data_IF_999101201390
#
_entry.id   IF_999101201390
#
_cell.length_a   1.000
_cell.length_b   1.000
_cell.length_c   1.000
_cell.angle_alpha   90.00
_cell.angle_beta   90.00
_cell.angle_gamma   90.00
#
_symmetry.space_group_name_H-M   'P 1'
#
loop_
_entity.id
_entity.type
_entity.pdbx_description
1 polymer ?
#
# COMPACT_ATOMS: atom_id res chain seq x y z
N UNK A 1 7.73 6.14 8.09
CA UNK A 1 7.75 4.38 9.24
C UNK A 1 6.91 3.83 8.42
N UNK A 2 7.01 2.10 9.17
CA UNK A 2 6.44 0.81 8.39
C UNK A 2 7.53 -0.01 8.60
N UNK A 3 7.31 -1.68 8.59
CA UNK A 3 7.75 -3.06 9.24
C UNK A 3 8.87 -3.16 7.85
N UNK A 4 8.95 -2.85 6.90
CA UNK A 4 9.54 -2.57 5.60
C UNK A 4 9.90 -0.88 5.37
N UNK A 5 11.23 -1.30 5.11
CA UNK A 5 12.51 0.34 4.62
C UNK A 5 11.74 0.99 3.30
N UNK A 6 11.37 1.90 3.20
CA UNK A 6 11.03 2.11 1.58
C UNK A 6 9.35 1.81 1.27
N UNK A 7 8.57 1.38 2.21
CA UNK A 7 7.47 0.64 1.26
C UNK A 7 6.11 1.52 1.89
N UNK A 8 6.14 2.57 2.84
CA UNK A 8 4.93 3.70 3.03
C UNK A 8 4.32 4.34 1.27
N UNK A 9 3.14 4.10 2.00
CA UNK A 9 2.52 4.62 1.16
C UNK A 9 1.45 6.00 1.83
N UNK A 10 1.73 7.40 1.25
CA UNK A 10 1.05 8.21 2.14
C UNK A 10 0.37 9.12 1.23
N UNK A 11 -0.55 9.32 1.79
CA UNK A 11 -1.90 10.29 0.63
C UNK A 11 -1.86 11.44 1.78
N UNK A 12 -2.49 12.22 1.20
CA UNK A 12 -3.42 14.04 2.44
C UNK A 12 -4.40 13.40 1.79
N UNK A 13 -5.33 13.33 3.69
CA UNK A 13 -6.77 13.42 3.80
C UNK A 13 -7.41 14.79 3.20
N UNK A 14 -8.14 14.20 2.39
CA UNK A 14 -9.13 15.28 1.55
C UNK A 14 -9.81 15.86 3.10
N UNK A 15 -10.56 17.41 3.17
CA UNK A 15 -11.22 17.53 4.32
C UNK A 15 -12.62 17.03 3.36
N UNK A 16 -13.19 16.17 2.95
CA UNK A 16 -14.60 14.95 2.69
C UNK A 16 -14.39 14.18 3.76
N UNK A 17 -16.04 14.27 4.30
CA UNK A 17 -16.55 13.87 5.40
C UNK A 17 -16.73 12.03 5.19
N UNK A 18 -16.42 11.77 4.12
CA UNK A 18 -16.96 10.45 3.16
C UNK A 18 -15.81 9.55 3.31
N UNK A 19 -16.51 7.96 2.74
CA UNK A 19 -15.03 7.58 2.68
C UNK A 19 -13.76 7.31 2.12
N UNK A 20 -13.15 6.37 2.91
CA UNK A 20 -11.39 6.86 2.33
C UNK A 20 -11.16 5.96 1.21
N UNK A 21 -12.11 5.24 0.34
CA UNK A 21 -12.33 4.16 -0.77
C UNK A 21 -11.68 4.51 -2.03
N UNK A 22 -11.81 6.04 -1.89
CA UNK A 22 -11.67 6.75 -3.42
C UNK A 22 -10.09 6.81 -3.28
N UNK A 23 -8.87 6.77 -2.72
CA UNK A 23 -8.11 6.79 -2.90
C UNK A 23 -6.58 6.08 -2.74
N UNK A 24 -7.34 4.68 -2.40
CA UNK A 24 -7.03 3.26 -1.84
C UNK A 24 -7.97 2.18 -3.23
N UNK A 25 -7.36 2.74 -4.42
CA UNK A 25 -7.99 1.24 -5.09
C UNK A 25 -7.17 0.37 -6.04
N UNK A 26 -7.84 -0.35 -6.47
CA UNK A 26 -6.59 -1.72 -7.46
C UNK A 26 -5.34 -1.31 -8.18
N UNK A 27 -5.38 -0.44 -8.90
CA UNK A 27 -4.69 0.35 -9.65
C UNK A 27 -3.25 0.60 -9.05
N UNK A 28 -3.34 1.69 -7.48
CA UNK A 28 -3.13 2.10 -6.97
C UNK A 28 -2.05 1.11 -5.83
N UNK A 29 -3.00 0.17 -5.25
CA UNK A 29 -2.73 -0.95 -5.23
C UNK A 29 -1.49 -2.06 -5.85
N UNK A 30 -2.33 -2.75 -6.59
CA UNK A 30 -1.16 -3.18 -7.63
C UNK A 30 0.50 -1.98 -8.08
N UNK A 31 0.11 -0.67 -8.15
CA UNK A 31 1.41 -0.12 -8.62
C UNK A 31 1.99 -0.03 -7.34
N UNK A 32 1.61 0.37 -6.02
CA UNK A 32 2.37 0.06 -4.57
C UNK A 32 3.29 -1.45 -4.24
N UNK A 33 1.97 -2.27 -4.51
CA UNK A 33 2.77 -3.87 -4.56
C UNK A 33 3.95 -4.06 -5.11
N UNK A 34 4.05 -3.69 -6.32
CA UNK A 34 5.13 -3.86 -7.50
C UNK A 34 6.36 -3.16 -7.09
N UNK A 35 6.15 -1.94 -7.14
CA UNK A 35 7.01 -1.04 -7.11
C UNK A 35 8.19 -0.70 -5.90
N UNK A 36 6.97 -0.95 -4.66
CA UNK A 36 7.40 -0.38 -3.27
C UNK A 36 7.50 -1.93 -2.33
N UNK A 37 6.06 -2.46 -2.30
CA UNK A 37 6.47 -4.01 -1.59
C UNK A 37 7.31 -5.06 -1.76
N UNK A 38 7.24 -5.30 -3.22
CA UNK A 38 8.13 -6.69 -3.83
C UNK A 38 9.62 -6.02 -4.10
N UNK A 39 9.50 -4.95 -4.76
CA UNK A 39 11.23 -4.58 -4.52
C UNK A 39 12.04 -4.19 -3.67
N UNK A 40 11.30 -3.97 -1.94
CA UNK A 40 12.14 -3.87 -1.03
C UNK A 40 11.85 -5.00 0.48
N UNK A 41 11.67 -6.62 -0.31
CA UNK A 41 11.16 -7.67 0.44
C UNK A 41 12.11 -8.10 0.34
N UNK A 42 12.58 -9.06 1.81
CA UNK A 42 13.79 -9.49 1.91
C UNK A 42 13.38 -11.03 1.25
N UNK A 43 14.42 -11.83 0.44
CA UNK A 43 14.49 -13.10 -0.22
C UNK A 43 13.61 -14.05 1.29
N UNK A 44 13.26 -14.87 0.47
CA UNK A 44 12.07 -16.07 1.31
C UNK A 44 11.25 -15.55 2.04
N UNK A 45 10.39 -14.22 1.81
CA UNK A 45 9.54 -13.16 2.40
C UNK A 45 8.37 -14.19 2.40
N UNK A 46 7.16 -14.42 3.35
CA UNK A 46 5.74 -14.37 3.00
C UNK A 46 5.06 -13.44 3.61
N UNK A 47 3.93 -12.80 2.24
CA UNK A 47 3.17 -11.68 2.60
C UNK A 47 1.94 -12.39 2.76
N UNK A 48 1.15 -11.80 3.68
CA UNK A 48 -0.04 -12.35 4.10
C UNK A 48 -0.64 -10.59 4.07
N UNK A 49 -2.36 -10.66 2.97
CA UNK A 49 -2.92 -9.62 3.14
C UNK A 49 -4.15 -9.78 3.00
N UNK A 50 -5.01 -9.54 3.67
CA UNK A 50 -6.47 -8.90 3.88
C UNK A 50 -7.17 -8.00 3.18
N UNK A 51 -8.12 -8.16 2.90
CA UNK A 51 -9.12 -7.01 2.15
C UNK A 51 -8.29 -6.45 0.86
N UNK A 52 -7.51 -6.75 0.24
CA UNK A 52 -7.03 -5.97 -0.97
C UNK A 52 -7.41 -5.83 -1.85
N UNK A 53 -7.69 -4.38 -2.49
CA UNK A 53 -8.73 -3.84 -3.38
C UNK A 53 -8.44 -4.09 -5.03
#
# INVERSE_FOLDING_TARGET
>A
MGFIPNTSLIYIANSTTGDHHGQMNSSVFKKWANKKLISNLPPNSIIIIDNAP
#
